data_IF_346125208873
#
_entry.id   IF_346125208873
#
_cell.length_a   1.000
_cell.length_b   1.000
_cell.length_c   1.000
_cell.angle_alpha   90.00
_cell.angle_beta   90.00
_cell.angle_gamma   90.00
#
_symmetry.space_group_name_H-M   'P 1'
#
loop_
_entity.id
_entity.type
_entity.pdbx_description
1 polymer ?
#
# COMPACT_ATOMS: atom_id res chain seq x y z
N UNK A 1 -20.60 -34.47 16.24
CA UNK A 1 -19.23 -33.99 16.48
C UNK A 1 -18.76 -33.10 15.40
N UNK A 2 -19.45 -31.80 16.00
CA UNK A 2 -18.95 -30.80 14.89
C UNK A 2 -17.54 -30.35 14.76
N UNK A 3 -16.97 -30.48 13.32
CA UNK A 3 -15.78 -29.99 13.22
C UNK A 3 -15.77 -28.57 13.46
N UNK A 4 -14.58 -28.24 14.44
CA UNK A 4 -14.13 -27.52 14.39
C UNK A 4 -12.91 -26.68 13.53
N UNK A 5 -13.88 -25.89 13.20
CA UNK A 5 -13.04 -24.93 11.73
C UNK A 5 -12.01 -24.29 12.60
N UNK A 6 -11.07 -24.75 13.38
CA UNK A 6 -9.63 -23.97 13.65
C UNK A 6 -9.14 -23.35 12.33
N UNK A 7 -9.75 -21.86 12.05
CA UNK A 7 -8.87 -21.10 11.31
C UNK A 7 -7.47 -20.67 11.79
N UNK A 8 -6.51 -21.63 11.65
CA UNK A 8 -5.06 -21.23 11.43
C UNK A 8 -4.76 -19.92 11.70
N UNK A 9 -4.75 -19.01 12.63
CA UNK A 9 -4.17 -17.71 12.43
C UNK A 9 -3.36 -17.49 11.38
N UNK A 10 -2.97 -16.52 10.66
CA UNK A 10 -2.26 -15.96 9.72
C UNK A 10 -0.82 -16.06 10.58
N UNK A 11 -0.39 -16.51 9.57
CA UNK A 11 1.61 -16.75 9.98
C UNK A 11 2.29 -15.29 9.62
N UNK A 12 1.53 -14.17 9.19
CA UNK A 12 2.01 -13.00 8.95
C UNK A 12 1.30 -12.13 10.06
N UNK A 13 2.28 -10.59 10.32
CA UNK A 13 1.39 -9.48 10.89
C UNK A 13 1.66 -8.00 10.37
N UNK A 14 1.06 -7.54 10.09
CA UNK A 14 1.37 -5.47 9.85
C UNK A 14 1.62 -5.15 11.53
N UNK A 15 2.54 -4.61 11.23
CA UNK A 15 3.33 -3.11 12.27
C UNK A 15 4.06 -2.11 11.17
N UNK A 16 4.25 -1.01 12.38
CA UNK A 16 4.73 -0.14 11.40
C UNK A 16 5.76 0.01 10.89
N UNK A 17 6.19 0.07 9.99
CA UNK A 17 8.16 0.15 9.44
C UNK A 17 8.98 1.49 10.40
N UNK A 18 9.81 0.73 10.46
CA UNK A 18 11.18 0.93 11.57
C UNK A 18 12.04 1.11 10.36
N UNK A 19 12.61 2.35 10.85
CA UNK A 19 14.03 2.98 9.77
C UNK A 19 15.02 1.38 9.40
N UNK A 20 14.77 0.27 10.07
CA UNK A 20 15.90 -0.66 9.63
C UNK A 20 15.26 -1.33 8.91
N UNK A 21 14.13 -1.17 8.54
CA UNK A 21 13.15 -1.99 7.49
C UNK A 21 13.56 -1.32 6.13
N UNK A 22 14.28 -0.42 5.83
CA UNK A 22 14.58 0.00 4.46
C UNK A 22 15.14 -0.45 3.64
N UNK A 23 16.15 -1.39 4.20
CA UNK A 23 17.04 -2.31 3.07
C UNK A 23 15.87 -3.63 2.84
N UNK A 24 14.78 -3.90 3.49
CA UNK A 24 13.89 -4.72 3.14
C UNK A 24 13.27 -4.53 1.79
N UNK A 25 13.00 -3.01 1.74
CA UNK A 25 11.85 -2.82 1.01
C UNK A 25 12.68 -2.38 -1.01
N UNK A 26 14.09 -2.30 -0.14
CA UNK A 26 15.03 -2.03 -1.75
C UNK A 26 14.50 -3.84 -2.20
N UNK A 27 15.09 -4.34 -1.57
CA UNK A 27 14.91 -5.69 -2.12
C UNK A 27 14.12 -6.19 -2.65
N UNK A 28 12.50 -5.90 -1.95
CA UNK A 28 10.99 -5.97 -2.55
C UNK A 28 10.92 -5.38 -3.68
N UNK A 29 11.44 -4.17 -3.65
CA UNK A 29 11.50 -3.27 -5.46
C UNK A 29 12.40 -3.75 -6.12
N UNK A 30 13.04 -4.62 -5.70
CA UNK A 30 14.23 -5.09 -7.03
C UNK A 30 13.80 -6.01 -8.09
N UNK A 31 12.22 -6.75 -7.46
CA UNK A 31 11.48 -7.71 -8.18
C UNK A 31 9.82 -7.09 -8.67
N UNK A 32 9.55 -5.82 -8.17
CA UNK A 32 8.84 -5.17 -8.39
C UNK A 32 8.67 -3.98 -9.02
N UNK A 33 8.98 -4.11 -10.74
CA UNK A 33 9.19 -2.81 -11.27
C UNK A 33 7.93 -1.84 -11.74
N UNK A 34 7.10 -2.38 -11.49
CA UNK A 34 6.04 -1.73 -11.09
C UNK A 34 5.51 -0.43 -10.67
N UNK A 35 6.04 -1.26 -9.01
CA UNK A 35 5.76 -0.24 -7.64
C UNK A 35 7.21 1.22 -8.20
N UNK A 36 6.75 2.19 -7.16
CA UNK A 36 7.46 3.22 -7.45
C UNK A 36 8.99 2.85 -7.07
N UNK A 37 9.51 3.34 -7.57
CA UNK A 37 11.59 2.95 -7.12
C UNK A 37 12.02 4.18 -6.63
N UNK A 38 12.39 4.07 -5.58
CA UNK A 38 13.07 5.64 -4.72
C UNK A 38 14.17 5.40 -4.29
N UNK A 39 15.41 5.67 -4.45
CA UNK A 39 16.45 5.57 -3.70
C UNK A 39 16.25 5.51 -1.89
N UNK A 40 17.14 4.55 -1.36
CA UNK A 40 16.59 4.60 -0.11
C UNK A 40 16.60 5.96 1.01
N UNK A 41 17.12 6.76 0.75
CA UNK A 41 17.34 8.57 1.61
C UNK A 41 15.66 8.95 1.51
N UNK A 42 15.06 8.89 0.17
CA UNK A 42 14.05 9.23 0.12
C UNK A 42 12.67 8.44 0.72
N UNK A 43 12.97 7.38 0.93
CA UNK A 43 11.91 6.56 2.37
C UNK A 43 12.64 6.71 3.47
N UNK A 44 13.58 6.95 3.87
CA UNK A 44 14.21 7.68 5.28
C UNK A 44 13.77 8.65 5.39
N UNK A 45 13.54 10.02 4.61
CA UNK A 45 13.18 11.19 4.61
C UNK A 45 11.59 11.03 4.18
N UNK A 46 10.99 10.29 3.83
CA UNK A 46 9.44 10.07 3.73
C UNK A 46 8.75 9.23 5.03
N UNK A 47 8.97 8.87 5.57
CA UNK A 47 8.41 8.08 6.82
C UNK A 47 9.06 8.87 8.24
N UNK A 48 9.61 10.33 7.96
CA UNK A 48 9.90 10.90 8.86
C UNK A 48 8.63 12.25 8.74
N UNK A 49 8.49 12.35 7.72
CA UNK A 49 7.46 13.73 7.46
C UNK A 49 5.73 13.62 8.16
N UNK A 50 5.78 14.73 8.85
CA UNK A 50 3.80 14.89 9.56
C UNK A 50 3.35 14.38 8.08
N UNK A 51 1.90 13.62 8.81
CA UNK A 51 1.37 12.88 8.24
C UNK A 51 1.70 11.51 7.34
N UNK A 52 2.91 11.06 7.69
CA UNK A 52 3.12 10.07 7.02
C UNK A 52 2.75 8.87 7.66
N UNK A 53 2.25 7.61 6.78
CA UNK A 53 1.79 6.55 7.44
C UNK A 53 2.66 5.38 6.60
N UNK A 54 3.08 4.70 6.83
CA UNK A 54 4.30 3.33 6.67
C UNK A 54 3.91 2.16 7.51
N UNK A 55 3.51 1.01 6.89
CA UNK A 55 3.31 -0.34 6.94
C UNK A 55 4.11 -1.33 6.26
N UNK A 56 4.80 -2.27 7.35
CA UNK A 56 5.16 -3.77 6.87
C UNK A 56 4.20 -5.04 6.97
N UNK A 57 4.29 -5.84 6.38
CA UNK A 57 3.73 -7.18 6.75
C UNK A 57 5.17 -7.93 7.17
N UNK A 58 5.07 -8.53 8.18
CA UNK A 58 6.42 -9.24 8.75
C UNK A 58 5.60 -10.97 8.30
N UNK A 59 6.40 -11.72 7.57
CA UNK A 59 6.04 -13.38 8.08
C UNK A 59 7.49 -14.03 8.25
N UNK A 60 7.60 -14.86 9.11
CA UNK A 60 8.69 -15.84 9.70
C UNK A 60 10.12 -14.94 9.57
N UNK A 61 9.34 -13.51 10.40
CA UNK A 61 10.55 -12.48 11.07
C UNK A 61 11.27 -11.87 9.92
N UNK A 62 10.59 -11.95 8.22
CA UNK A 62 11.10 -11.21 7.96
C UNK A 62 9.98 -10.17 6.52
N UNK A 63 10.37 -9.07 6.75
CA UNK A 63 9.32 -7.98 5.66
C UNK A 63 9.43 -8.35 4.50
N UNK A 64 8.24 -8.70 3.94
CA UNK A 64 7.65 -9.61 2.57
C UNK A 64 7.00 -8.60 1.60
N UNK A 65 6.18 -7.33 2.30
CA UNK A 65 5.87 -6.34 1.71
C UNK A 65 5.63 -4.61 2.49
N UNK A 66 4.89 -3.84 1.85
CA UNK A 66 5.37 -2.44 2.57
C UNK A 66 4.07 -1.96 2.16
N UNK A 67 3.23 -0.83 2.80
CA UNK A 67 2.68 0.12 2.08
C UNK A 67 3.22 1.85 2.67
N UNK A 68 3.19 2.89 2.13
CA UNK A 68 3.49 4.13 2.46
C UNK A 68 2.14 4.90 1.93
N UNK A 69 1.87 5.45 2.71
CA UNK A 69 0.78 6.77 2.72
C UNK A 69 0.93 8.03 3.10
N UNK A 70 0.74 9.06 2.39
CA UNK A 70 0.69 10.29 3.34
C UNK A 70 -0.88 11.13 3.76
N UNK A 71 -0.90 11.47 4.96
CA UNK A 71 -2.31 12.39 5.42
C UNK A 71 -1.81 13.71 4.94
N UNK A 72 -2.49 14.64 4.23
CA UNK A 72 -2.64 16.02 4.48
C UNK A 72 -4.29 16.41 5.32
N UNK A 73 -4.46 17.06 5.77
CA UNK A 73 -5.81 17.23 6.21
C UNK A 73 -6.57 15.84 6.63
N UNK A 74 -7.94 16.43 5.41
CA UNK A 74 -8.70 14.97 5.70
C UNK A 74 -8.72 14.29 4.35
N UNK A 75 -7.70 14.37 3.39
CA UNK A 75 -6.90 13.38 2.52
C UNK A 75 -5.80 12.93 2.31
N UNK A 76 -5.69 11.43 1.97
CA UNK A 76 -3.97 10.58 2.07
C UNK A 76 -4.14 10.12 0.71
N UNK A 77 -2.60 10.50 0.26
CA UNK A 77 -2.38 9.39 -0.72
C UNK A 77 -2.07 8.09 -0.46
N UNK A 78 -1.89 7.26 -0.84
CA UNK A 78 -0.73 5.95 -1.29
C UNK A 78 0.02 5.98 -2.06
N UNK A 79 0.94 6.51 -1.58
CA UNK A 79 2.39 6.56 -2.18
C UNK A 79 3.07 5.78 -2.83
N UNK A 80 2.98 4.05 -2.42
CA UNK A 80 3.73 2.92 -2.67
C UNK A 80 3.13 1.84 -1.50
N UNK A 81 3.04 0.86 -2.89
CA UNK A 81 2.73 -0.68 -2.19
C UNK A 81 3.05 -1.92 -3.14
N UNK A 82 4.25 -2.65 -2.06
CA UNK A 82 4.74 -4.02 -3.10
C UNK A 82 5.05 -4.59 -2.18
N UNK A 83 4.64 -6.16 -2.83
CA UNK A 83 5.12 -7.24 -2.00
C UNK A 83 5.60 -7.99 -2.77
N UNK A 84 6.80 -8.70 -1.87
CA UNK A 84 7.66 -9.98 -2.41
C UNK A 84 6.75 -10.65 -3.72
N UNK A 85 7.75 -11.20 -4.63
CA UNK A 85 7.41 -11.90 -5.09
C UNK A 85 6.69 -13.31 -5.15
N UNK A 86 7.33 -13.99 -4.42
CA UNK A 86 7.28 -15.64 -3.66
C UNK A 86 5.60 -15.07 -2.33
N UNK A 87 5.47 -13.93 -2.19
CA UNK A 87 4.77 -13.92 -1.02
C UNK A 87 3.26 -13.27 -2.02
N UNK A 88 3.12 -13.03 -2.87
CA UNK A 88 1.74 -12.35 -3.82
C UNK A 88 0.67 -13.66 -4.00
N UNK A 89 -0.31 -13.25 -4.04
CA UNK A 89 -1.75 -13.67 -3.31
C UNK A 89 -1.43 -14.78 -2.52
N UNK A 90 -1.26 -14.59 -1.15
CA UNK A 90 -1.24 -14.63 0.37
C UNK A 90 -2.09 -13.75 0.75
N UNK A 91 -2.72 -12.17 0.32
CA UNK A 91 -2.88 -11.72 1.33
C UNK A 91 -2.35 -10.62 1.83
N UNK A 92 -1.10 -10.90 1.35
CA UNK A 92 -0.74 -9.52 2.33
C UNK A 92 -0.66 -7.60 1.82
N UNK A 93 -0.70 -7.88 0.37
CA UNK A 93 -0.97 -6.66 -0.08
C UNK A 93 -2.47 -6.14 0.46
N UNK A 94 -3.80 -6.78 0.47
CA UNK A 94 -4.76 -6.47 1.09
C UNK A 94 -5.39 -6.19 2.67
N UNK A 95 -4.02 -6.84 3.48
CA UNK A 95 -3.71 -6.53 4.57
C UNK A 95 -3.15 -5.42 5.15
N UNK A 96 -2.68 -4.77 4.49
CA UNK A 96 -1.87 -3.66 4.04
C UNK A 96 -2.33 -2.97 4.14
N UNK A 97 -2.95 -2.69 2.92
CA UNK A 97 -4.02 -1.96 2.26
C UNK A 97 -5.04 -1.37 3.19
N UNK A 98 -5.87 -2.82 3.77
CA UNK A 98 -7.03 -2.53 4.86
C UNK A 98 -6.81 -2.00 6.50
N UNK A 99 -5.37 -1.99 6.47
CA UNK A 99 -4.77 -1.57 7.97
C UNK A 99 -4.50 -0.33 7.75
N UNK A 100 -4.05 0.22 6.30
CA UNK A 100 -3.83 1.26 6.21
C UNK A 100 -4.86 2.41 6.31
N UNK A 101 -6.35 1.98 5.16
CA UNK A 101 -7.14 3.03 5.16
C UNK A 101 -8.00 2.45 6.61
N UNK A 102 -8.02 1.58 7.62
CA UNK A 102 -8.26 2.19 9.21
C UNK A 102 -7.89 3.06 9.77
N UNK A 103 -6.41 2.95 9.88
CA UNK A 103 -5.59 3.59 10.24
C UNK A 103 -6.15 5.38 10.09
N UNK A 104 -5.81 5.45 8.53
CA UNK A 104 -6.22 6.99 8.09
C UNK A 104 -8.07 7.23 8.56
N UNK A 105 -8.62 6.63 8.26
CA UNK A 105 -10.62 6.77 8.74
C UNK A 105 -9.96 7.58 9.96
N UNK A 106 -9.57 6.36 10.87
CA UNK A 106 -9.37 6.75 12.33
C UNK A 106 -8.69 7.92 12.46
N UNK A 107 -8.15 8.48 11.91
CA UNK A 107 -7.03 9.71 12.01
C UNK A 107 -7.60 11.06 11.41
N UNK A 108 -9.13 10.53 10.40
CA UNK A 108 -10.30 11.25 10.13
C UNK A 108 -9.85 12.24 8.63
N UNK A 109 -9.56 11.33 8.08
CA UNK A 109 -9.24 10.96 6.56
C UNK A 109 -11.01 10.34 5.77
N UNK A 110 -11.30 11.35 4.85
CA UNK A 110 -12.53 11.34 4.22
C UNK A 110 -12.07 10.70 2.68
N UNK A 111 -10.86 10.79 1.99
CA UNK A 111 -10.81 10.52 1.03
C UNK A 111 -9.28 10.21 0.58
N UNK A 112 -9.31 8.82 0.44
CA UNK A 112 -7.64 8.46 -0.49
C UNK A 112 -7.41 8.31 -1.90
N UNK A 113 -6.78 8.23 -2.22
CA UNK A 113 -5.84 8.85 -3.73
C UNK A 113 -4.74 8.00 -3.90
N UNK A 114 -4.97 7.91 -5.16
CA UNK A 114 -3.56 6.91 -5.43
C UNK A 114 -3.58 7.04 -6.97
N UNK A 115 -2.12 7.00 -7.65
CA UNK A 115 -1.65 6.77 -9.07
C UNK A 115 -1.06 5.73 -9.63
N UNK A 116 -1.62 4.76 -10.61
CA UNK A 116 -1.13 3.47 -11.12
C UNK A 116 -1.14 3.85 -12.56
N UNK A 117 0.37 3.08 -12.95
CA UNK A 117 0.23 2.78 -14.25
C UNK A 117 -1.00 2.26 -15.64
N UNK A 118 -1.11 2.86 -16.05
CA UNK A 118 -2.62 2.65 -17.06
C UNK A 118 -2.22 1.18 -17.41
N UNK A 119 -0.91 0.72 -17.62
CA UNK A 119 -0.62 -0.94 -18.53
C UNK A 119 -0.62 -2.10 -16.81
N UNK A 120 -0.42 -1.15 -15.83
CA UNK A 120 -0.29 -2.30 -14.90
C UNK A 120 -2.08 -3.06 -14.30
N UNK A 121 -2.93 -3.47 -14.97
CA UNK A 121 -3.89 -3.90 -14.91
C UNK A 121 -4.45 -4.89 -13.86
N UNK A 122 -3.07 -5.81 -13.12
CA UNK A 122 -3.58 -6.77 -11.94
C UNK A 122 -3.66 -5.42 -10.20
N UNK A 123 -2.60 -4.32 -10.52
CA UNK A 123 -2.77 -3.41 -9.38
C UNK A 123 -4.17 -2.92 -9.74
N UNK A 124 -4.63 -2.19 -10.52
CA UNK A 124 -6.03 -1.66 -11.26
C UNK A 124 -7.20 -2.04 -10.49
N UNK A 125 -7.12 -3.84 -10.81
CA UNK A 125 -8.21 -5.06 -10.60
C UNK A 125 -7.81 -4.82 -8.95
N UNK A 126 -6.69 -5.14 -8.41
CA UNK A 126 -6.69 -5.14 -7.10
C UNK A 126 -7.22 -3.80 -6.43
N UNK A 127 -7.14 -2.75 -6.44
CA UNK A 127 -7.70 -1.47 -6.34
C UNK A 127 -9.40 -1.01 -6.28
N UNK A 128 -9.74 -1.89 -7.42
CA UNK A 128 -11.13 -2.10 -7.47
C UNK A 128 -11.82 -2.70 -6.85
N UNK A 129 -11.04 -3.75 -6.62
CA UNK A 129 -11.79 -5.16 -5.11
C UNK A 129 -11.68 -4.51 -3.99
N UNK A 130 -10.78 -3.01 -3.69
CA UNK A 130 -10.67 -2.35 -2.55
C UNK A 130 -11.73 -1.83 -2.68
N UNK A 131 -12.92 -1.09 -3.19
CA UNK A 131 -13.39 -0.12 -3.29
C UNK A 131 -12.47 1.48 -3.97
N UNK A 132 -11.71 1.61 -4.69
CA UNK A 132 -11.34 2.64 -5.38
C UNK A 132 -11.79 2.50 -6.91
N UNK A 133 -11.99 3.68 -7.06
CA UNK A 133 -13.10 4.17 -8.65
C UNK A 133 -12.00 5.24 -9.21
N UNK A 134 -11.82 4.97 -10.72
CA UNK A 134 -11.51 5.79 -11.04
C UNK A 134 -11.60 6.98 -11.27
N UNK A 135 -11.03 7.97 -11.28
CA UNK A 135 -11.30 9.73 -10.65
C UNK A 135 -10.52 10.41 -11.87
N UNK A 136 -9.53 10.32 -12.72
CA UNK A 136 -8.68 10.71 -13.66
C UNK A 136 -7.60 10.33 -13.69
N UNK A 137 -6.85 11.19 -15.30
CA UNK A 137 -5.87 10.85 -15.74
C UNK A 137 -4.58 11.60 -15.54
N UNK A 138 -3.33 11.37 -15.39
CA UNK A 138 -2.28 12.24 -15.86
C UNK A 138 -2.18 11.82 -16.63
N UNK A 139 -1.05 12.40 -17.82
CA UNK A 139 -0.79 11.59 -19.48
C UNK A 139 0.89 12.22 -18.96
N UNK A 140 0.96 11.47 -20.15
CA UNK A 140 2.83 11.20 -19.71
C UNK A 140 2.80 11.28 -18.36
N UNK A 141 2.76 10.79 -17.30
CA UNK A 141 2.90 10.82 -15.89
C UNK A 141 4.24 10.06 -15.55
N UNK A 142 4.54 9.12 -16.15
CA UNK A 142 5.60 7.90 -15.98
C UNK A 142 6.56 8.00 -16.70
N UNK A 143 7.87 7.90 -16.43
CA UNK A 143 8.74 7.39 -17.46
C UNK A 143 9.56 6.21 -17.81
N UNK A 144 10.53 5.97 -18.88
CA UNK A 144 11.19 4.45 -18.34
C UNK A 144 10.00 3.19 -18.47
N UNK A 145 9.37 3.07 -19.19
CA UNK A 145 8.43 3.87 -20.34
C UNK A 145 7.53 5.27 -20.35
N UNK A 146 7.61 5.87 -20.95
CA UNK A 146 6.52 6.67 -20.72
C UNK A 146 4.73 6.64 -21.16
N UNK A 147 4.68 6.41 -19.84
CA UNK A 147 3.18 6.28 -19.73
C UNK A 147 1.71 6.74 -18.72
N UNK A 148 0.83 6.66 -19.11
CA UNK A 148 -0.25 7.58 -18.69
C UNK A 148 -0.28 7.31 -17.04
N UNK A 149 -0.89 7.59 -15.91
CA UNK A 149 -0.99 7.82 -14.49
C UNK A 149 -2.93 7.71 -14.73
N UNK A 150 -3.40 6.54 -13.99
CA UNK A 150 -5.03 6.41 -14.01
C UNK A 150 -4.60 6.51 -12.30
N UNK A 151 -5.37 7.72 -12.19
CA UNK A 151 -5.49 8.21 -11.04
C UNK A 151 -6.80 7.31 -9.86
N UNK A 152 -6.65 7.26 -9.09
CA UNK A 152 -8.23 6.17 -8.57
C UNK A 152 -8.28 6.90 -6.94
N UNK A 153 -9.52 6.93 -6.46
CA UNK A 153 -10.07 7.29 -4.97
C UNK A 153 -10.90 6.69 -4.57
N UNK A 154 -10.80 6.48 -3.11
CA UNK A 154 -11.97 5.61 -2.09
C UNK A 154 -12.35 6.81 -1.63
N UNK A 155 -13.97 6.61 -1.32
CA UNK A 155 -14.45 7.46 0.25
C UNK A 155 -13.97 6.64 1.08
N UNK A 156 -13.63 7.43 2.56
CA UNK A 156 -13.77 6.48 3.40
C UNK A 156 -15.34 6.95 4.18
N UNK A 157 -15.99 6.10 4.83
CA UNK A 157 -16.93 6.46 5.80
C UNK A 157 -16.53 6.93 7.16
N UNK A 158 -16.85 8.24 7.67
CA UNK A 158 -16.40 8.60 9.06
C UNK A 158 -16.36 7.68 10.28
N UNK A 159 -15.78 7.08 11.06
CA UNK A 159 -16.26 6.74 11.99
C UNK A 159 -17.07 7.11 12.61
N UNK A 160 -18.11 6.23 12.85
CA UNK A 160 -18.99 6.29 14.05
C UNK A 160 -19.01 6.12 15.11
N UNK A 161 -19.30 7.06 15.80
CA UNK A 161 -19.21 7.57 17.29
C UNK A 161 -19.66 6.26 17.86
#
# INVERSE_FOLDING_TARGET
>A
MPAENSATAPTWKIRALLPTDISSLTRILRDASEAAQWPSESYERLIRLPGSLALVCEAQSAVTGFLIARQVIDEAEVLNLAVQTQSRRNGHASALLAAALAQLRNSGVLRVFLEVRDSNQPAIAFYRKHGFIPSGRRNAYYRDPVEDALCMEKKLLAARD
#
